data_IF_122592587572
#
_entry.id   IF_122592587572
#
_cell.length_a   1.000
_cell.length_b   1.000
_cell.length_c   1.000
_cell.angle_alpha   90.00
_cell.angle_beta   90.00
_cell.angle_gamma   90.00
#
_symmetry.space_group_name_H-M   'P 1'
#
loop_
_entity.id
_entity.type
_entity.pdbx_description
1 polymer ?
#
# COMPACT_ATOMS: atom_id res chain seq x y z
N UNK A 1 -24.59 -8.37 5.91
CA UNK A 1 -23.04 -8.03 6.20
C UNK A 1 -22.55 -9.31 6.09
N UNK A 2 -21.95 -9.51 5.51
CA UNK A 2 -20.90 -10.65 4.84
C UNK A 2 -19.56 -10.29 5.70
N UNK A 3 -19.17 -11.36 6.25
CA UNK A 3 -17.94 -11.40 7.16
C UNK A 3 -16.63 -11.51 6.21
N UNK A 4 -15.71 -10.56 6.93
CA UNK A 4 -14.68 -10.08 5.93
C UNK A 4 -13.64 -11.59 5.57
N UNK A 5 -14.02 -12.69 6.35
CA UNK A 5 -13.69 -13.96 5.37
C UNK A 5 -14.20 -13.85 4.07
N UNK A 6 -15.76 -14.02 3.57
CA UNK A 6 -16.09 -14.33 2.66
C UNK A 6 -15.57 -12.75 1.06
N UNK A 7 -14.98 -11.83 2.25
CA UNK A 7 -14.70 -11.00 1.19
C UNK A 7 -12.91 -11.25 0.78
N UNK A 8 -12.05 -11.57 1.76
CA UNK A 8 -10.78 -11.63 1.53
C UNK A 8 -10.59 -13.57 0.52
N UNK A 9 -11.70 -14.06 0.95
CA UNK A 9 -12.19 -15.08 -0.20
C UNK A 9 -12.34 -14.67 -1.65
N UNK A 10 -12.35 -13.61 -2.05
CA UNK A 10 -12.88 -12.93 -3.20
C UNK A 10 -11.97 -12.23 -3.65
N UNK A 11 -11.55 -11.43 -2.81
CA UNK A 11 -10.32 -10.06 -3.57
C UNK A 11 -9.61 -11.17 -4.72
N UNK A 12 -9.01 -11.93 -4.76
CA UNK A 12 -8.52 -12.89 -5.53
C UNK A 12 -9.49 -13.62 -6.96
N UNK A 13 -10.49 -13.71 -6.46
CA UNK A 13 -11.04 -14.40 -7.46
C UNK A 13 -11.65 -14.01 -8.66
N UNK A 14 -11.34 -12.97 -8.88
CA UNK A 14 -11.31 -12.29 -10.11
C UNK A 14 -10.19 -12.25 -10.85
N UNK A 15 -9.15 -11.99 -10.31
CA UNK A 15 -8.13 -11.72 -10.83
C UNK A 15 -7.31 -13.41 -11.03
N UNK A 16 -7.75 -14.43 -9.66
CA UNK A 16 -7.43 -16.31 -10.05
C UNK A 16 -8.28 -15.93 -11.23
N UNK A 17 -9.70 -16.15 -11.51
CA UNK A 17 -9.99 -16.66 -12.51
C UNK A 17 -9.88 -16.26 -14.02
N UNK A 18 -9.38 -15.00 -14.20
CA UNK A 18 -8.96 -14.55 -15.25
C UNK A 18 -7.20 -15.00 -15.41
N UNK A 19 -6.34 -14.91 -14.47
CA UNK A 19 -4.82 -15.85 -14.44
C UNK A 19 -5.34 -17.33 -15.40
N UNK A 20 -5.96 -17.83 -14.37
CA UNK A 20 -6.67 -19.19 -14.90
C UNK A 20 -6.84 -19.31 -16.96
N UNK A 21 -7.69 -18.62 -16.55
CA UNK A 21 -8.40 -18.93 -17.97
C UNK A 21 -6.73 -18.34 -19.36
N UNK A 22 -6.29 -17.24 -18.55
CA UNK A 22 -5.30 -16.87 -19.50
C UNK A 22 -4.18 -18.05 -19.58
N UNK A 23 -3.35 -18.50 -18.49
CA UNK A 23 -2.70 -19.73 -18.33
C UNK A 23 -3.38 -21.07 -19.26
N UNK A 24 -4.75 -21.32 -19.17
CA UNK A 24 -5.40 -22.47 -19.91
C UNK A 24 -5.02 -21.95 -21.45
N UNK A 25 -5.25 -20.44 -21.98
CA UNK A 25 -5.28 -20.12 -23.16
C UNK A 25 -6.70 -20.64 -23.60
N UNK A 26 -7.62 -20.53 -22.71
CA UNK A 26 -9.14 -20.25 -22.98
C UNK A 26 -9.13 -18.59 -23.23
N UNK A 27 -10.86 -18.46 -23.60
CA UNK A 27 -11.22 -17.01 -24.03
C UNK A 27 -11.31 -16.13 -22.49
N UNK A 28 -11.16 -15.23 -22.41
CA UNK A 28 -11.65 -14.03 -21.90
C UNK A 28 -12.74 -13.34 -21.99
N UNK A 29 -13.12 -13.52 -23.27
CA UNK A 29 -14.56 -12.46 -23.25
C UNK A 29 -15.79 -12.86 -22.63
N UNK A 30 -16.92 -11.71 -22.49
CA UNK A 30 -18.34 -11.86 -21.76
C UNK A 30 -18.58 -12.91 -22.06
N UNK A 31 -19.05 -13.78 -21.19
CA UNK A 31 -19.53 -15.04 -21.09
C UNK A 31 -18.71 -16.24 -21.29
N UNK A 32 -17.57 -15.97 -20.43
CA UNK A 32 -16.60 -16.75 -21.17
C UNK A 32 -16.14 -17.34 -19.21
N UNK A 33 -16.16 -15.86 -18.46
CA UNK A 33 -15.82 -16.19 -17.36
C UNK A 33 -16.72 -15.67 -16.09
N UNK A 34 -16.79 -17.11 -15.82
CA UNK A 34 -18.45 -17.49 -15.12
C UNK A 34 -18.31 -16.43 -13.99
N UNK A 35 -17.36 -16.08 -12.59
CA UNK A 35 -17.38 -15.24 -11.54
C UNK A 35 -17.21 -13.93 -12.25
N UNK A 36 -16.27 -13.29 -13.13
CA UNK A 36 -16.50 -12.20 -13.39
C UNK A 36 -17.88 -11.69 -14.37
N UNK A 37 -18.48 -12.35 -14.92
CA UNK A 37 -20.20 -12.40 -15.72
C UNK A 37 -20.83 -11.60 -14.39
N UNK A 38 -20.73 -12.85 -13.12
CA UNK A 38 -21.81 -12.66 -12.62
C UNK A 38 -21.49 -11.39 -10.92
N UNK A 39 -20.30 -10.93 -11.20
CA UNK A 39 -19.96 -10.27 -9.77
C UNK A 39 -19.55 -8.92 -10.47
N UNK A 40 -19.21 -8.84 -12.34
CA UNK A 40 -18.54 -7.37 -12.81
C UNK A 40 -18.60 -7.63 -14.30
N UNK A 41 -19.89 -8.05 -14.80
CA UNK A 41 -20.59 -8.19 -16.04
C UNK A 41 -20.60 -7.06 -17.17
N UNK A 42 -20.33 -5.58 -16.62
CA UNK A 42 -20.19 -4.43 -17.37
C UNK A 42 -19.47 -3.25 -16.27
N UNK A 43 -19.24 -2.36 -17.33
CA UNK A 43 -18.55 -1.41 -16.82
C UNK A 43 -19.74 -0.23 -15.77
N UNK A 44 -21.24 -0.39 -15.66
CA UNK A 44 -22.08 0.07 -14.90
C UNK A 44 -21.79 -0.43 -13.37
N UNK A 45 -21.58 -1.58 -13.64
CA UNK A 45 -21.96 -2.79 -12.23
C UNK A 45 -19.67 -2.65 -11.61
N UNK A 46 -19.29 -1.63 -12.17
CA UNK A 46 -17.68 -1.57 -11.78
C UNK A 46 -18.10 -0.23 -10.96
N UNK A 47 -18.97 0.72 -11.29
CA UNK A 47 -19.08 1.81 -10.48
C UNK A 47 -20.12 2.07 -9.39
N UNK A 48 -20.96 0.71 -9.27
CA UNK A 48 -21.87 0.65 -8.34
C UNK A 48 -20.99 0.02 -7.20
N UNK A 49 -20.16 0.50 -6.19
CA UNK A 49 -19.21 0.10 -5.04
C UNK A 49 -20.37 -0.08 -3.98
N UNK A 50 -21.72 0.14 -3.91
CA UNK A 50 -22.45 0.26 -2.78
C UNK A 50 -23.51 -1.17 -2.90
N UNK A 51 -23.37 -2.09 -4.09
CA UNK A 51 -23.72 -2.72 -4.72
C UNK A 51 -22.73 -4.33 -4.91
N UNK A 52 -21.71 -4.12 -4.45
CA UNK A 52 -20.66 -5.36 -4.79
C UNK A 52 -20.10 -5.35 -3.72
N UNK A 53 -19.50 -7.04 -3.42
CA UNK A 53 -17.89 -7.18 -2.69
C UNK A 53 -16.87 -6.86 -2.64
N UNK A 54 -16.75 -5.51 -2.48
CA UNK A 54 -15.80 -4.80 -2.20
C UNK A 54 -15.47 -3.92 -0.95
N UNK A 55 -14.35 -4.84 -0.18
CA UNK A 55 -13.92 -3.76 1.19
C UNK A 55 -13.42 -2.49 0.69
N UNK A 56 -12.83 -2.58 -0.30
CA UNK A 56 -11.26 -1.24 -0.74
C UNK A 56 -11.00 -1.39 0.11
N UNK A 57 -9.47 -0.74 -0.51
CA UNK A 57 -7.99 -0.34 0.50
C UNK A 57 -7.19 0.72 0.21
N UNK A 58 -6.56 0.32 1.09
CA UNK A 58 -5.35 1.74 0.90
C UNK A 58 -3.33 1.23 0.32
N UNK A 59 -3.15 1.52 -0.26
CA UNK A 59 -1.75 1.18 -0.78
C UNK A 59 -0.78 2.29 -0.85
N UNK A 60 0.25 2.45 -0.10
CA UNK A 60 1.01 3.61 -0.05
C UNK A 60 1.98 3.58 -0.11
N UNK A 61 2.88 4.49 -0.99
CA UNK A 61 4.45 4.65 -0.66
C UNK A 61 4.78 5.53 0.82
N UNK A 62 5.26 4.67 1.26
CA UNK A 62 6.28 5.15 2.56
C UNK A 62 7.46 6.00 2.14
N UNK A 63 7.89 7.02 2.57
CA UNK A 63 9.05 7.85 2.59
C UNK A 63 9.45 8.62 3.68
N UNK A 64 11.07 7.82 4.35
CA UNK A 64 11.70 8.54 5.59
C UNK A 64 12.69 8.99 5.53
N UNK A 65 12.56 10.41 5.94
CA UNK A 65 13.82 11.14 5.78
C UNK A 65 15.05 10.47 6.37
N UNK A 66 16.19 10.63 5.78
CA UNK A 66 17.40 10.54 6.45
C UNK A 66 18.40 11.39 6.14
N UNK A 67 18.84 11.68 6.98
CA UNK A 67 20.45 12.45 7.38
C UNK A 67 21.29 11.95 6.49
N UNK A 68 22.14 12.76 5.68
CA UNK A 68 23.35 12.37 3.97
C UNK A 68 24.36 11.59 5.66
N UNK A 69 25.07 10.72 4.35
CA UNK A 69 25.84 9.70 5.08
C UNK A 69 26.74 9.68 3.90
N UNK A 70 28.21 9.37 4.45
CA UNK A 70 29.41 9.48 3.53
C UNK A 70 29.23 8.27 2.35
N UNK A 71 28.16 7.30 3.01
CA UNK A 71 28.48 5.77 1.43
C UNK A 71 27.02 6.10 0.65
N UNK A 72 26.35 6.99 1.40
CA UNK A 72 24.73 7.61 0.22
C UNK A 72 24.63 8.06 -0.49
N UNK A 73 25.85 9.87 0.44
CA UNK A 73 25.60 10.69 -0.43
C UNK A 73 24.84 11.89 0.51
N UNK A 74 23.71 12.69 -0.03
CA UNK A 74 23.53 13.58 0.30
C UNK A 74 21.82 13.35 1.41
N UNK A 75 21.31 14.18 1.94
CA UNK A 75 19.79 14.06 2.43
C UNK A 75 18.40 13.86 1.57
N UNK A 76 18.05 12.48 2.49
CA UNK A 76 17.48 12.07 1.12
C UNK A 76 15.83 11.59 1.89
N UNK A 77 15.11 10.78 1.42
CA UNK A 77 13.76 9.83 1.63
C UNK A 77 14.39 8.61 1.07
N UNK A 78 14.05 7.60 2.63
CA UNK A 78 14.39 6.38 1.88
C UNK A 78 12.91 5.69 1.65
N UNK A 79 12.79 5.41 0.38
CA UNK A 79 11.53 4.73 -0.25
C UNK A 79 11.61 3.26 0.30
N UNK A 80 9.93 2.79 0.39
CA UNK A 80 9.75 1.32 0.78
C UNK A 80 9.18 0.90 0.12
N UNK A 81 9.95 -0.75 -0.72
CA UNK A 81 9.26 -0.92 -1.48
C UNK A 81 9.63 -2.19 -1.43
N UNK A 82 8.48 -3.34 -1.41
CA UNK A 82 8.62 -4.80 -0.85
C UNK A 82 8.17 -5.72 -2.33
N UNK A 83 9.50 -6.74 -2.19
CA UNK A 83 9.53 -8.19 -3.06
C UNK A 83 8.65 -9.14 -2.07
N UNK A 84 7.46 -9.31 -2.78
CA UNK A 84 6.33 -10.58 -2.39
C UNK A 84 7.47 -12.16 -2.66
N UNK A 85 8.06 -12.67 -1.90
CA UNK A 85 8.33 -14.06 -2.10
C UNK A 85 7.67 -15.30 -2.39
N UNK A 86 7.82 -16.03 -3.77
CA UNK A 86 7.67 -17.18 -4.04
C UNK A 86 7.71 -18.69 -3.20
N UNK A 87 7.28 -18.59 -1.94
CA UNK A 87 6.95 -19.49 -1.30
C UNK A 87 5.89 -19.91 -0.71
N UNK A 88 4.60 -18.78 -1.91
CA UNK A 88 3.49 -19.22 -1.93
C UNK A 88 3.15 -19.77 -3.47
N UNK A 89 2.93 -21.00 -3.72
CA UNK A 89 2.99 -21.29 -4.80
C UNK A 89 1.79 -20.67 -5.51
N UNK A 90 2.50 -19.84 -6.71
CA UNK A 90 1.80 -18.99 -7.98
C UNK A 90 1.35 -17.23 -7.93
N UNK A 91 2.72 -16.75 -7.16
CA UNK A 91 2.96 -15.46 -7.40
C UNK A 91 4.62 -15.32 -7.43
N UNK A 92 5.19 -14.78 -8.26
CA UNK A 92 6.91 -14.86 -8.33
C UNK A 92 7.12 -12.76 -8.33
N UNK A 93 7.76 -12.99 -7.26
CA UNK A 93 8.40 -11.80 -7.48
C UNK A 93 7.57 -10.10 -7.61
N UNK A 94 6.35 -10.52 -7.24
CA UNK A 94 5.65 -9.34 -7.62
C UNK A 94 6.16 -7.99 -6.42
N UNK A 95 6.42 -6.80 -7.08
CA UNK A 95 6.94 -6.01 -6.24
C UNK A 95 5.59 -4.65 -5.94
N UNK A 96 5.91 -4.31 -4.80
CA UNK A 96 4.21 -3.27 -3.65
C UNK A 96 5.01 -2.41 -3.13
N UNK A 97 4.36 -1.21 -3.05
CA UNK A 97 4.75 -0.19 -1.98
C UNK A 97 4.04 -0.81 -0.80
N UNK A 98 4.69 -0.49 0.55
CA UNK A 98 4.69 -0.60 1.86
C UNK A 98 4.09 0.76 2.75
N UNK A 99 2.92 0.83 3.48
CA UNK A 99 1.74 -0.18 3.90
C UNK A 99 0.84 -0.03 2.97
N UNK A 100 0.27 -1.77 2.99
CA UNK A 100 -0.82 -1.77 1.89
C UNK A 100 -1.76 -2.53 3.05
N UNK A 101 -3.08 -2.62 2.86
CA UNK A 101 -4.02 -3.25 3.20
C UNK A 101 -5.61 -2.94 3.25
N UNK A 102 -6.50 -3.67 3.05
CA UNK A 102 -7.94 -3.40 3.52
C UNK A 102 -8.50 -2.57 4.45
N UNK A 103 -9.59 -2.13 4.52
CA UNK A 103 -10.56 -1.22 5.18
C UNK A 103 -11.10 -2.70 5.98
N UNK A 104 -10.69 -2.65 7.65
CA UNK A 104 -11.36 -3.56 8.17
C UNK A 104 -12.51 -3.15 9.30
N UNK A 105 -13.54 -2.90 9.01
CA UNK A 105 -14.81 -2.13 9.81
C UNK A 105 -14.88 -3.23 11.24
N UNK A 106 -13.34 -3.32 12.14
CA UNK A 106 -13.81 -3.70 13.28
C UNK A 106 -14.66 -4.26 14.14
N UNK A 107 -14.59 -2.44 14.67
CA UNK A 107 -15.55 -2.35 16.00
C UNK A 107 -16.41 -1.27 15.44
N UNK A 108 -15.25 0.12 15.15
CA UNK A 108 -16.43 0.94 14.71
C UNK A 108 -16.51 1.44 13.64
N UNK A 109 -17.37 1.25 12.24
CA UNK A 109 -17.39 0.98 11.15
C UNK A 109 -17.42 2.37 10.47
N UNK A 110 -17.54 3.48 11.04
CA UNK A 110 -17.35 4.96 10.95
C UNK A 110 -15.58 5.66 11.03
N UNK A 111 -15.12 4.66 12.69
CA UNK A 111 -13.85 4.92 12.56
C UNK A 111 -12.98 5.01 11.92
N UNK A 112 -13.15 3.45 11.72
CA UNK A 112 -12.02 1.92 11.06
C UNK A 112 -12.39 2.32 9.41
N UNK A 113 -13.30 2.79 8.84
CA UNK A 113 -13.11 2.88 7.73
C UNK A 113 -12.51 3.92 7.07
N UNK A 114 -11.81 4.93 8.15
CA UNK A 114 -11.21 6.39 7.38
C UNK A 114 -9.73 5.65 7.49
N UNK A 115 -9.02 6.20 6.06
CA UNK A 115 -8.34 6.01 5.11
C UNK A 115 -6.97 6.04 6.02
N UNK A 116 -6.89 6.98 6.94
CA UNK A 116 -5.82 7.12 7.72
C UNK A 116 -5.63 6.03 8.77
N UNK A 117 -6.91 5.49 8.94
CA UNK A 117 -7.29 4.83 11.04
C UNK A 117 -6.63 3.35 9.80
N UNK A 118 -6.76 3.00 8.51
CA UNK A 118 -6.11 1.78 8.04
C UNK A 118 -4.94 1.67 7.91
N UNK A 119 -4.11 2.96 7.17
CA UNK A 119 -2.95 3.34 7.28
C UNK A 119 -2.09 3.34 8.49
N UNK A 120 -2.50 3.82 9.80
CA UNK A 120 -1.94 3.70 11.20
C UNK A 120 -2.22 2.79 11.25
N UNK A 121 -2.84 1.82 11.41
CA UNK A 121 -3.12 0.31 11.58
C UNK A 121 -2.18 -0.78 10.98
N UNK A 122 -1.75 -0.39 9.46
CA UNK A 122 -0.99 -1.63 8.63
C UNK A 122 0.52 -0.97 8.38
N UNK A 123 0.83 0.64 8.76
CA UNK A 123 2.19 0.66 9.09
C UNK A 123 2.25 0.08 10.86
N UNK A 124 1.58 -0.37 11.62
CA UNK A 124 2.00 -1.03 12.88
C UNK A 124 2.63 -2.07 13.00
N UNK A 125 1.66 -2.60 12.07
CA UNK A 125 1.21 -4.43 11.74
C UNK A 125 2.52 -4.56 10.66
N UNK A 126 2.55 -3.70 9.57
CA UNK A 126 3.63 -4.24 8.22
C UNK A 126 5.14 -3.78 8.65
N UNK A 127 5.26 -2.65 9.18
CA UNK A 127 6.53 -1.64 9.38
C UNK A 127 6.84 -1.84 10.81
N UNK A 128 6.58 -1.75 12.20
CA UNK A 128 6.65 -1.75 13.51
C UNK A 128 6.55 -3.09 13.98
N UNK A 129 6.36 -4.11 12.90
CA UNK A 129 6.39 -5.45 13.64
C UNK A 129 5.04 -5.68 14.98
N UNK A 130 4.19 -5.03 15.18
CA UNK A 130 2.60 -5.04 16.23
C UNK A 130 2.44 -6.46 15.62
N UNK A 131 2.35 -7.48 16.18
CA UNK A 131 1.80 -8.83 15.78
C UNK A 131 -0.03 -8.10 15.62
N UNK A 132 -0.12 -9.00 14.75
CA UNK A 132 -1.56 -8.97 13.98
C UNK A 132 -2.79 -9.84 15.26
N UNK A 133 -3.48 -8.80 15.56
CA UNK A 133 -4.54 -9.37 16.54
C UNK A 133 -5.26 -10.02 15.49
N UNK A 134 -5.00 -11.23 15.29
CA UNK A 134 -5.77 -12.15 14.02
C UNK A 134 -7.36 -11.84 14.32
N UNK A 135 -7.97 -11.24 13.60
CA UNK A 135 -9.48 -11.07 14.03
C UNK A 135 -10.50 -12.37 13.31
N UNK A 136 -9.52 -13.32 12.73
CA UNK A 136 -10.05 -14.81 11.67
C UNK A 136 -10.18 -16.03 12.36
N UNK A 137 -9.10 -16.22 13.19
CA UNK A 137 -8.99 -17.33 14.02
C UNK A 137 -9.33 -17.34 15.96
N UNK A 138 -9.81 -15.82 16.12
CA UNK A 138 -9.32 -15.76 17.97
C UNK A 138 -10.59 -15.35 18.39
N UNK A 139 -11.15 -15.65 19.52
CA UNK A 139 -12.69 -15.03 20.58
C UNK A 139 -12.54 -13.48 20.84
N UNK A 140 -10.95 -12.77 20.67
CA UNK A 140 -10.63 -11.72 21.44
C UNK A 140 -10.47 -10.75 20.12
N UNK A 141 -11.72 -9.84 19.85
CA UNK A 141 -11.94 -8.66 19.37
C UNK A 141 -11.45 -7.72 20.32
N UNK A 142 -10.43 -6.72 19.94
CA UNK A 142 -10.04 -5.40 20.88
C UNK A 142 -11.12 -4.94 20.38
N UNK A 143 -11.58 -3.96 21.07
CA UNK A 143 -12.80 -2.88 20.84
C UNK A 143 -12.19 -1.38 20.38
N UNK A 144 -10.84 -1.05 20.77
CA UNK A 144 -9.93 -0.35 20.23
C UNK A 144 -9.12 -0.82 20.04
N UNK A 145 -8.38 -1.55 18.65
CA UNK A 145 -6.74 -1.89 18.31
C UNK A 145 -5.86 -0.88 18.50
N UNK A 146 -6.21 0.80 18.04
CA UNK A 146 -5.32 1.57 18.01
C UNK A 146 -5.39 2.10 19.40
N UNK A 147 -5.54 1.75 20.64
CA UNK A 147 -5.41 2.30 21.40
C UNK A 147 -4.38 2.91 22.13
N UNK A 148 -3.40 4.31 22.03
CA UNK A 148 -2.28 4.48 22.28
C UNK A 148 -1.27 3.05 23.57
N UNK A 149 -2.03 2.77 24.28
CA UNK A 149 -1.15 1.46 25.36
C UNK A 149 -0.57 0.62 25.01
N UNK A 150 -1.24 0.41 23.16
CA UNK A 150 -1.15 -0.64 22.81
C UNK A 150 -0.13 -0.56 21.22
N UNK A 151 0.14 0.75 20.90
CA UNK A 151 0.87 1.02 19.34
C UNK A 151 2.04 0.42 20.15
N UNK A 152 3.45 0.32 18.53
CA UNK A 152 4.72 0.05 18.86
C UNK A 152 5.35 1.65 19.35
N UNK A 153 6.13 1.70 19.54
CA UNK A 153 6.92 2.69 20.13
C UNK A 153 6.89 3.60 19.02
N UNK A 154 7.46 3.33 17.97
CA UNK A 154 7.39 3.96 16.58
C UNK A 154 5.85 4.61 15.85
N UNK A 155 5.38 3.92 16.00
CA UNK A 155 4.17 4.06 15.97
C UNK A 155 3.45 5.39 17.00
N UNK A 156 3.70 4.97 18.11
CA UNK A 156 3.44 6.14 19.65
C UNK A 156 3.93 7.28 19.36
N UNK A 157 5.47 7.21 18.59
CA UNK A 157 6.22 8.38 18.68
C UNK A 157 5.56 9.36 17.49
N UNK A 158 5.73 8.58 16.40
CA UNK A 158 5.06 9.17 15.27
C UNK A 158 3.57 9.97 15.92
N UNK A 159 3.22 9.49 16.19
CA UNK A 159 1.03 10.01 16.58
C UNK A 159 1.11 10.91 17.52
N UNK A 160 1.99 10.77 18.44
CA UNK A 160 2.27 12.04 19.75
C UNK A 160 2.39 13.51 19.06
N UNK A 161 2.53 13.85 18.14
CA UNK A 161 2.84 15.19 17.55
C UNK A 161 2.78 14.85 15.71
N UNK A 162 1.49 15.43 15.57
CA UNK A 162 0.82 15.64 14.44
C UNK A 162 1.91 16.41 13.07
N UNK A 163 3.39 16.78 13.53
CA UNK A 163 4.26 17.34 12.42
C UNK A 163 4.71 16.40 12.20
N UNK A 164 5.63 15.05 12.64
CA UNK A 164 6.33 14.16 12.41
C UNK A 164 6.07 13.33 11.79
N UNK A 165 4.45 13.15 10.95
CA UNK A 165 4.35 12.46 10.10
C UNK A 165 3.19 12.95 9.04
N UNK A 166 3.24 12.87 7.62
CA UNK A 166 1.87 13.46 7.04
C UNK A 166 1.80 11.79 6.23
N UNK A 167 0.41 12.30 6.06
CA UNK A 167 -0.46 11.12 5.31
C UNK A 167 -1.20 11.38 4.06
N UNK A 168 -0.88 11.51 3.13
CA UNK A 168 -1.51 12.23 1.77
C UNK A 168 -2.50 11.29 1.13
N UNK A 169 -3.89 11.07 0.94
CA UNK A 169 -4.28 10.58 -0.52
C UNK A 169 -3.56 10.86 -1.67
N UNK A 170 -3.26 10.80 -2.27
CA UNK A 170 -2.53 10.86 -3.94
C UNK A 170 -3.52 10.45 -4.99
N UNK A 171 -4.41 9.55 -4.50
CA UNK A 171 -5.10 9.22 -5.84
C UNK A 171 -6.13 7.87 -5.37
N UNK A 172 -7.27 7.55 -6.50
CA UNK A 172 -8.13 6.85 -6.22
C UNK A 172 -8.36 6.08 -7.20
N UNK A 173 -8.45 4.53 -7.50
CA UNK A 173 -8.67 3.71 -8.43
C UNK A 173 -9.66 2.45 -8.40
N UNK A 174 -9.92 2.19 -9.24
CA UNK A 174 -11.34 1.04 -9.70
C UNK A 174 -10.14 -0.04 -10.29
N UNK A 175 -9.50 -1.11 -9.89
CA UNK A 175 -8.59 -2.60 -10.02
C UNK A 175 -9.57 -3.39 -11.01
N UNK A 176 -9.66 -3.19 -12.65
CA UNK A 176 -10.36 -3.46 -13.47
C UNK A 176 -9.98 -5.55 -13.40
N UNK A 177 -9.23 -6.01 -12.95
CA UNK A 177 -8.50 -7.22 -12.62
C UNK A 177 -8.85 -7.55 -11.49
N UNK A 178 -8.82 -7.14 -10.25
CA UNK A 178 -9.18 -7.74 -9.04
C UNK A 178 -10.58 -7.37 -8.79
N UNK A 179 -10.90 -6.48 -9.69
CA UNK A 179 -12.88 -5.62 -9.05
C UNK A 179 -12.93 -4.94 -8.14
N UNK A 180 -11.25 -4.67 -7.54
CA UNK A 180 -11.32 -3.85 -6.26
C UNK A 180 -11.50 -2.35 -6.29
N UNK A 181 -11.28 -1.10 -5.10
CA UNK A 181 -11.31 -0.18 -5.22
C UNK A 181 -10.08 0.02 -4.25
N UNK A 182 -9.24 1.30 -4.39
CA UNK A 182 -8.01 1.50 -3.89
C UNK A 182 -7.61 2.58 -4.03
N UNK A 183 -6.96 3.14 -2.61
CA UNK A 183 -6.93 4.80 -2.20
C UNK A 183 -5.52 4.39 -2.09
N UNK A 184 -4.42 5.52 -2.97
CA UNK A 184 -3.43 5.54 -3.32
C UNK A 184 -2.73 6.67 -2.70
N UNK A 185 -1.93 6.32 -1.78
CA UNK A 185 -1.39 7.33 -0.08
C UNK A 185 -0.23 7.50 -0.66
N UNK A 186 0.69 8.59 0.12
CA UNK A 186 1.64 8.50 0.53
C UNK A 186 2.23 9.37 2.01
N UNK A 187 2.84 7.98 2.70
CA UNK A 187 3.12 8.63 4.37
C UNK A 187 4.76 9.60 3.92
N UNK A 188 4.63 10.24 4.65
CA UNK A 188 5.48 11.05 4.89
C UNK A 188 6.08 11.33 6.01
N UNK A 189 7.62 10.88 6.88
CA UNK A 189 8.62 10.95 7.49
C UNK A 189 9.26 11.73 7.51
N UNK A 190 8.96 13.26 7.67
CA UNK A 190 10.05 14.20 7.73
C UNK A 190 11.08 14.89 8.89
N UNK A 191 10.92 14.27 9.95
CA UNK A 191 11.90 14.42 11.11
C UNK A 191 12.77 12.94 10.84
N UNK A 192 14.18 13.78 10.78
CA UNK A 192 15.68 12.74 10.51
C UNK A 192 15.66 11.85 11.84
N UNK A 193 15.21 12.28 12.71
CA UNK A 193 15.20 12.37 14.48
C UNK A 193 14.75 9.81 14.35
N UNK A 194 13.51 10.24 13.66
CA UNK A 194 13.08 8.96 13.32
C UNK A 194 13.75 7.65 12.80
N UNK A 195 14.55 8.45 11.90
CA UNK A 195 15.45 7.36 10.84
C UNK A 195 17.06 6.94 12.11
N UNK A 196 16.86 7.72 13.16
CA UNK A 196 18.46 7.91 13.92
C UNK A 196 17.83 6.90 15.00
N UNK A 197 16.92 6.60 15.47
CA UNK A 197 16.34 5.90 16.56
C UNK A 197 15.38 4.84 16.06
N UNK A 198 14.51 4.77 15.02
CA UNK A 198 13.62 3.89 15.15
C UNK A 198 14.08 2.97 13.36
N UNK A 199 14.79 3.29 12.78
CA UNK A 199 14.67 2.86 11.22
C UNK A 199 15.60 1.63 11.59
N UNK A 200 16.28 0.97 12.45
CA UNK A 200 16.21 -0.57 12.42
C UNK A 200 15.22 -1.24 12.93
N UNK A 201 14.52 -0.68 13.59
CA UNK A 201 12.57 -1.25 14.12
C UNK A 201 12.05 -1.56 12.76
N UNK A 202 12.19 -0.81 11.69
CA UNK A 202 11.87 -1.22 10.44
C UNK A 202 12.06 -2.72 9.68
N UNK A 203 11.70 -3.90 10.78
CA UNK A 203 11.22 -5.06 9.97
C UNK A 203 10.18 -5.39 9.54
N UNK A 204 10.03 -5.33 8.33
CA UNK A 204 9.02 -6.35 7.57
C UNK A 204 8.65 -7.63 8.08
N UNK A 205 7.44 -7.53 8.38
CA UNK A 205 6.77 -8.90 9.60
C UNK A 205 6.97 -9.74 8.61
N UNK A 206 7.26 -11.00 9.08
CA UNK A 206 7.76 -12.40 8.28
C UNK A 206 6.91 -12.86 7.27
N UNK A 207 6.28 -12.41 6.87
CA UNK A 207 5.18 -12.49 5.17
C UNK A 207 6.21 -11.50 4.33
N UNK A 208 6.82 -10.32 4.72
CA UNK A 208 7.67 -9.39 4.12
C UNK A 208 9.23 -9.64 4.03
N UNK A 209 9.82 -11.46 3.50
CA UNK A 209 10.68 -11.25 2.84
C UNK A 209 10.90 -10.22 1.60
N UNK A 210 12.11 -9.67 1.59
CA UNK A 210 12.19 -8.86 0.24
C UNK A 210 12.04 -7.38 0.39
N UNK A 211 11.98 -7.06 1.31
CA UNK A 211 12.03 -5.29 1.75
C UNK A 211 13.08 -4.81 1.01
N UNK A 212 13.00 -3.96 0.19
CA UNK A 212 14.12 -3.13 -0.56
C UNK A 212 13.75 -1.41 0.24
N UNK A 213 14.94 -0.75 -0.32
CA UNK A 213 15.26 0.66 0.42
C UNK A 213 15.67 1.18 -1.20
N UNK A 214 14.73 1.90 -1.67
CA UNK A 214 15.38 2.85 -2.39
C UNK A 214 15.83 4.66 -2.66
N UNK A 215 16.74 5.30 -2.96
CA UNK A 215 16.92 6.42 -2.41
C UNK A 215 16.01 7.14 -3.28
N UNK A 216 15.84 8.29 -2.79
CA UNK A 216 14.77 9.46 -3.48
C UNK A 216 15.24 10.42 -4.29
N UNK A 217 16.87 10.20 -4.10
CA UNK A 217 17.88 11.01 -4.77
C UNK A 217 18.42 10.28 -6.16
N UNK A 218 18.46 8.87 -6.63
CA UNK A 218 18.50 7.95 -7.62
C UNK A 218 17.62 7.72 -8.31
N UNK A 219 18.03 9.04 -9.54
CA UNK A 219 16.55 9.08 -10.55
C UNK A 219 16.71 7.99 -11.59
N UNK A 220 18.02 7.87 -11.69
CA UNK A 220 17.93 6.51 -13.09
C UNK A 220 17.75 5.15 -12.18
N UNK A 221 17.83 4.59 -11.17
CA UNK A 221 16.84 3.38 -10.23
C UNK A 221 15.78 3.32 -9.46
N UNK A 222 14.82 4.92 -9.74
CA UNK A 222 13.32 5.12 -9.67
C UNK A 222 13.08 5.19 -11.18
N UNK A 223 14.07 5.55 -12.41
CA UNK A 223 13.29 5.53 -13.62
C UNK A 223 13.22 3.66 -13.93
N UNK A 224 13.85 2.95 -13.57
CA UNK A 224 14.38 1.60 -14.03
C UNK A 224 13.29 0.95 -12.73
N UNK A 225 13.20 1.47 -11.48
CA UNK A 225 11.61 0.32 -10.94
C UNK A 225 10.82 1.05 -11.37
N UNK A 226 10.64 2.43 -11.94
CA UNK A 226 8.91 2.58 -12.79
C UNK A 226 8.43 1.70 -13.78
N UNK A 227 9.97 1.32 -14.47
CA UNK A 227 9.59 0.11 -15.75
C UNK A 227 9.19 -0.87 -15.61
N UNK A 228 9.85 -1.76 -14.29
CA UNK A 228 9.83 -3.28 -14.24
C UNK A 228 8.58 -3.33 -14.43
N UNK A 229 7.99 -4.87 -14.81
CA UNK A 229 7.05 -5.32 -15.03
C UNK A 229 6.39 -6.00 -13.87
N UNK A 230 7.04 -6.55 -13.08
CA UNK A 230 7.10 -7.21 -11.79
C UNK A 230 6.02 -6.09 -10.54
N UNK A 231 5.58 -5.25 -10.87
CA UNK A 231 4.51 -4.75 -10.02
C UNK A 231 3.13 -5.02 -10.24
N UNK A 232 2.89 -5.02 -8.95
CA UNK A 232 1.43 -4.46 -9.02
C UNK A 232 0.65 -3.90 -9.55
N UNK A 233 -0.83 -4.15 -10.12
CA UNK A 233 -1.29 -2.73 -10.72
C UNK A 233 -1.25 -2.00 -9.83
N UNK A 234 -1.41 -2.06 -8.27
CA UNK A 234 -1.84 -0.63 -7.36
C UNK A 234 -0.60 -0.16 -6.72
N UNK A 235 0.56 -1.21 -6.46
CA UNK A 235 1.19 -1.05 -6.22
C UNK A 235 2.17 0.15 -7.20
N UNK A 236 2.11 -0.25 -8.29
CA UNK A 236 3.00 0.76 -9.54
C UNK A 236 2.25 2.19 -9.13
N UNK A 237 0.83 2.32 -9.63
CA UNK A 237 0.14 3.25 -9.28
C UNK A 237 0.12 4.22 -8.27
N UNK A 238 -0.08 3.29 -7.05
CA UNK A 238 0.41 4.13 -5.89
C UNK A 238 2.30 4.63 -5.83
N UNK A 239 2.64 3.64 -6.39
CA UNK A 239 4.61 4.19 -6.42
C UNK A 239 4.63 5.52 -7.17
N UNK A 240 3.96 5.52 -8.26
CA UNK A 240 3.84 6.77 -9.12
C UNK A 240 3.05 7.74 -8.81
N UNK A 241 2.16 7.71 -7.83
CA UNK A 241 1.34 8.86 -7.85
C UNK A 241 1.95 9.63 -6.29
N UNK A 242 2.60 8.71 -5.42
CA UNK A 242 3.94 9.25 -4.67
C UNK A 242 4.68 9.79 -4.79
N UNK A 243 5.49 9.56 -5.69
CA UNK A 243 6.70 9.78 -5.93
C UNK A 243 6.45 11.38 -6.82
N UNK A 244 5.42 11.13 -7.77
CA UNK A 244 4.97 12.57 -8.30
C UNK A 244 4.79 13.45 -7.01
N UNK A 245 3.87 12.85 -6.08
CA UNK A 245 3.68 14.20 -5.09
C UNK A 245 4.98 14.70 -4.49
N UNK A 246 5.57 13.63 -4.21
CA UNK A 246 7.09 13.53 -3.29
C UNK A 246 7.97 14.24 -3.80
N UNK A 247 7.72 14.36 -4.81
CA UNK A 247 8.74 15.75 -6.06
C UNK A 247 8.02 17.01 -5.69
N UNK A 248 7.17 17.25 -5.38
CA UNK A 248 6.44 18.74 -4.91
C UNK A 248 6.81 19.06 -4.13
N UNK A 249 7.03 18.38 -3.41
CA UNK A 249 6.74 18.36 -1.16
C UNK A 249 8.52 18.48 -0.78
N UNK A 250 8.89 16.99 -1.32
CA UNK A 250 9.95 16.80 -0.64
C UNK A 250 11.29 17.63 -1.34
N UNK A 251 11.34 18.76 -1.92
CA UNK A 251 12.34 19.77 -2.02
C UNK A 251 13.99 19.41 -2.35
N UNK A 252 14.97 19.42 -2.19
CA UNK A 252 16.42 19.25 -2.36
C UNK A 252 16.22 17.79 -2.12
N UNK A 253 15.76 17.07 -1.63
CA UNK A 253 15.60 15.48 -0.80
C UNK A 253 15.27 14.60 -2.02
N UNK A 254 14.59 14.84 -3.39
CA UNK A 254 14.33 14.53 -4.29
C UNK A 254 14.72 14.48 -5.60
N UNK A 255 15.14 14.03 -6.53
CA UNK A 255 15.35 13.90 -8.09
C UNK A 255 14.45 12.89 -8.36
N UNK A 256 13.25 12.93 -9.18
CA UNK A 256 12.37 12.31 -9.43
C UNK A 256 12.04 12.39 -11.11
N UNK A 257 12.51 11.13 -11.72
CA UNK A 257 11.66 10.68 -13.01
C UNK A 257 10.46 11.56 -13.34
N UNK A 258 9.33 11.35 -12.29
CA UNK A 258 8.05 12.44 -12.32
C UNK A 258 7.62 13.44 -11.53
N UNK A 259 8.38 14.35 -12.03
CA UNK A 259 8.76 15.81 -11.40
C UNK A 259 7.83 16.01 -12.73
N UNK A 260 6.44 16.62 -12.13
CA UNK A 260 6.09 17.68 -12.97
C UNK A 260 6.85 19.14 -13.35
N UNK A 261 6.83 19.60 -14.35
CA UNK A 261 7.44 20.84 -14.52
C UNK A 261 6.46 21.82 -14.33
N UNK A 262 6.26 22.22 -13.19
CA UNK A 262 5.99 23.49 -12.50
C UNK A 262 5.76 24.54 -13.92
N UNK A 263 4.72 24.65 -15.08
CA UNK A 263 4.25 25.69 -15.63
C UNK A 263 4.70 27.09 -15.29
N UNK A 264 5.80 27.39 -15.73
CA UNK A 264 5.97 29.30 -14.96
C UNK A 264 4.72 29.23 -15.63
N UNK A 265 4.13 29.95 -14.89
CA UNK A 265 2.99 31.31 -15.90
C UNK A 265 3.14 31.95 -16.56
N UNK A 266 2.93 32.90 -17.35
CA UNK A 266 3.38 34.03 -17.61
C UNK A 266 3.25 35.47 -16.23
#
# INVERSE_FOLDING_TARGET
MSSFLEYALSADVLEGELLDAITASTDTVPGALRMRDACLPDLASVLSLSERLCAGGVVALCAIARPGDPYRGGRDYALLVQERSGEVLNASRTLAVIPKGFHQPLTDVRADARIGATLSREMDEELFGRVEVDSTCGDHRSAVPMHPARLSEPLRWLTDDSQRMRMECTGFGLNLVSGNYEFACLVVIEDEDFWCRYGGDIEANWEASGLRLYSSLDHDLLTELLADESWSNEGLFAFAQGLARLSEIGGGRVDSPLRKRMASAP
#
